data_IF_667932085336
#
_entry.id   IF_667932085336
#
_cell.length_a   1.000
_cell.length_b   1.000
_cell.length_c   1.000
_cell.angle_alpha   90.00
_cell.angle_beta   90.00
_cell.angle_gamma   90.00
#
_symmetry.space_group_name_H-M   'P 1'
#
loop_
_entity.id
_entity.type
_entity.pdbx_description
1 polymer ?
#
# COMPACT_ATOMS: atom_id res chain seq x y z
N UNK A 1 23.41 12.74 -11.24
CA UNK A 1 22.35 12.85 -11.94
C UNK A 1 21.59 13.56 -11.67
N UNK A 2 20.80 14.75 -12.41
CA UNK A 2 19.48 15.80 -12.28
C UNK A 2 18.62 15.33 -12.56
N UNK A 3 17.24 14.49 -11.71
CA UNK A 3 16.21 13.98 -11.75
C UNK A 3 15.25 14.99 -11.87
N UNK A 4 14.10 14.95 -12.91
CA UNK A 4 12.73 15.55 -12.29
C UNK A 4 11.82 14.92 -12.34
N UNK A 5 11.15 14.45 -11.31
CA UNK A 5 10.26 13.54 -11.04
C UNK A 5 8.66 14.54 -10.86
N UNK A 6 7.89 14.18 -12.20
CA UNK A 6 6.64 14.50 -12.19
C UNK A 6 5.37 13.81 -11.25
N UNK A 7 4.41 14.37 -11.09
CA UNK A 7 4.10 13.68 -9.83
C UNK A 7 4.53 13.65 -8.26
N UNK A 8 5.57 14.05 -8.58
CA UNK A 8 6.45 13.56 -7.04
C UNK A 8 5.97 13.46 -5.72
N UNK A 9 4.80 13.97 -5.33
CA UNK A 9 4.34 13.50 -4.18
C UNK A 9 3.22 12.84 -3.55
N UNK A 10 3.17 11.79 -4.74
CA UNK A 10 2.44 11.13 -4.47
C UNK A 10 3.44 9.76 -4.13
N UNK A 11 2.68 8.33 -3.72
CA UNK A 11 3.21 7.43 -2.69
C UNK A 11 3.69 6.28 -3.75
N UNK A 12 3.76 6.73 -5.10
CA UNK A 12 4.91 5.77 -5.91
C UNK A 12 6.03 6.16 -5.99
N UNK A 13 5.98 7.69 -6.11
CA UNK A 13 7.06 8.70 -6.90
C UNK A 13 7.81 9.31 -5.99
N UNK A 14 7.18 9.52 -4.78
CA UNK A 14 7.23 10.31 -3.07
C UNK A 14 8.65 9.46 -2.67
N UNK A 15 8.60 8.26 -2.72
CA UNK A 15 9.68 6.96 -2.16
C UNK A 15 10.78 6.93 -3.13
N UNK A 16 10.04 7.27 -4.39
CA UNK A 16 11.78 6.94 -5.54
C UNK A 16 12.15 8.38 -5.36
N UNK A 17 11.57 9.92 -4.96
CA UNK A 17 12.21 10.55 -5.32
C UNK A 17 13.72 10.48 -3.84
N UNK A 18 12.98 10.43 -2.55
CA UNK A 18 13.64 10.19 -1.53
C UNK A 18 14.62 9.00 -1.58
N UNK A 19 14.22 8.08 -2.33
CA UNK A 19 15.58 7.42 -2.40
C UNK A 19 16.71 7.51 -2.72
N UNK A 20 16.65 8.16 -4.41
CA UNK A 20 17.28 9.36 -5.13
C UNK A 20 18.15 9.53 -4.81
N UNK A 21 17.41 10.84 -4.39
CA UNK A 21 18.41 11.71 -3.13
C UNK A 21 18.92 10.98 -2.28
N UNK A 22 18.63 9.89 -1.37
CA UNK A 22 20.00 9.27 -0.51
C UNK A 22 20.63 8.70 -1.05
N UNK A 23 20.57 8.15 -2.63
CA UNK A 23 21.58 7.67 -3.33
C UNK A 23 22.62 8.80 -4.17
N UNK A 24 22.63 9.98 -3.36
CA UNK A 24 23.42 11.23 -4.02
C UNK A 24 22.93 12.05 -5.15
N UNK A 25 21.84 11.29 -5.84
CA UNK A 25 21.00 12.57 -6.60
C UNK A 25 20.58 12.98 -6.75
N UNK A 26 20.94 14.87 -7.51
CA UNK A 26 19.84 16.19 -7.49
C UNK A 26 18.12 15.75 -7.98
N UNK A 27 17.14 15.85 -7.25
CA UNK A 27 16.27 15.36 -7.24
C UNK A 27 15.34 16.45 -7.05
N UNK A 28 14.66 16.61 -8.14
CA UNK A 28 13.64 18.30 -8.64
C UNK A 28 12.31 17.52 -8.85
N UNK A 29 11.00 18.05 -8.76
CA UNK A 29 9.76 17.78 -9.24
C UNK A 29 8.38 19.02 -9.35
N UNK A 30 7.03 18.21 -9.42
CA UNK A 30 6.23 19.37 -9.27
C UNK A 30 5.12 18.39 -9.18
N UNK A 31 4.09 18.72 -8.80
CA UNK A 31 2.49 18.45 -8.39
C UNK A 31 1.59 19.07 -8.65
N UNK A 32 0.85 18.86 -8.84
CA UNK A 32 -0.90 19.48 -9.45
C UNK A 32 -1.13 19.83 -7.59
N UNK A 33 -1.32 18.81 -6.91
CA UNK A 33 -1.35 19.16 -5.45
C UNK A 33 -0.62 18.26 -4.48
N UNK A 34 -0.76 18.98 -3.38
CA UNK A 34 -0.07 17.89 -1.88
C UNK A 34 -0.18 16.62 -1.53
N UNK A 35 0.76 15.56 -2.12
CA UNK A 35 0.51 14.63 -1.87
C UNK A 35 0.79 14.04 -0.30
N UNK A 36 0.48 12.38 -0.16
CA UNK A 36 0.96 12.06 0.92
C UNK A 36 2.42 12.26 1.38
N UNK A 37 3.41 12.36 0.39
CA UNK A 37 4.67 12.15 1.06
C UNK A 37 5.34 13.79 1.25
N UNK A 38 4.88 14.45 1.03
CA UNK A 38 4.82 16.48 0.88
C UNK A 38 5.94 16.08 2.35
N UNK A 39 4.96 15.84 2.91
CA UNK A 39 5.46 15.84 4.42
C UNK A 39 7.51 15.87 4.71
N UNK A 40 7.57 14.37 4.17
CA UNK A 40 8.99 13.91 3.74
C UNK A 40 9.54 14.84 3.51
N UNK A 41 8.72 14.88 1.44
CA UNK A 41 9.89 15.27 0.64
C UNK A 41 10.62 16.99 1.27
N UNK A 42 9.48 17.71 2.01
CA UNK A 42 9.54 18.62 2.76
C UNK A 42 11.02 18.63 3.93
N UNK A 43 10.73 17.58 4.84
CA UNK A 43 11.83 17.35 6.20
C UNK A 43 13.16 17.00 4.72
N UNK A 44 13.28 16.32 4.08
CA UNK A 44 14.66 16.28 3.03
C UNK A 44 14.82 17.41 2.31
N UNK A 45 14.00 18.10 2.64
CA UNK A 45 14.66 19.64 1.76
C UNK A 45 14.92 19.64 0.25
N UNK A 46 14.16 18.56 -0.72
CA UNK A 46 13.79 18.39 -1.62
C UNK A 46 12.88 19.40 -2.61
N UNK A 47 13.81 20.06 -3.45
CA UNK A 47 13.02 21.08 -4.16
C UNK A 47 11.55 20.69 -5.72
N UNK A 48 10.57 21.37 -5.14
CA UNK A 48 9.30 21.08 -5.89
C UNK A 48 8.43 21.94 -6.31
N UNK A 49 7.68 21.92 -7.01
CA UNK A 49 6.46 22.84 -7.12
C UNK A 49 5.35 22.18 -7.14
N UNK A 50 4.09 22.72 -6.25
CA UNK A 50 2.98 22.05 -6.02
C UNK A 50 1.81 23.40 -7.01
N UNK A 51 1.16 23.23 -7.94
CA UNK A 51 0.20 23.83 -8.87
C UNK A 51 0.42 23.58 -10.20
N UNK A 52 -0.42 24.02 -11.18
CA UNK A 52 -0.53 23.82 -12.65
C UNK A 52 0.68 23.35 -13.38
N UNK A 53 1.11 22.23 -13.75
CA UNK A 53 2.02 21.38 -14.45
C UNK A 53 2.01 21.58 -16.09
N UNK A 54 2.20 22.87 -15.72
CA UNK A 54 2.18 23.64 -17.66
C UNK A 54 3.69 23.07 -18.02
N UNK A 55 5.03 22.49 -17.53
CA UNK A 55 6.37 22.68 -18.11
C UNK A 55 6.94 23.44 -17.98
N UNK A 56 6.36 25.24 -17.39
CA UNK A 56 7.38 26.21 -17.74
C UNK A 56 8.32 26.08 -16.04
N UNK A 57 8.11 25.06 -14.75
CA UNK A 57 9.01 25.20 -13.97
C UNK A 57 9.76 24.20 -14.23
N UNK A 58 9.64 23.36 -15.26
CA UNK A 58 10.63 22.04 -15.53
C UNK A 58 11.83 22.77 -16.33
N UNK A 59 11.26 23.55 -17.39
CA UNK A 59 12.38 24.23 -18.50
C UNK A 59 13.11 25.33 -17.40
N UNK A 60 12.48 25.95 -16.51
CA UNK A 60 13.32 26.74 -15.96
C UNK A 60 14.58 26.11 -14.52
N UNK A 61 14.06 24.84 -14.00
CA UNK A 61 14.61 23.82 -13.40
C UNK A 61 15.97 23.45 -14.59
N UNK A 62 15.38 22.90 -15.32
CA UNK A 62 16.79 22.77 -16.57
C UNK A 62 17.52 23.68 -17.28
N UNK A 63 17.23 25.14 -16.80
CA UNK A 63 18.29 26.23 -17.22
C UNK A 63 19.12 26.19 -16.39
N UNK A 64 19.07 26.16 -14.67
CA UNK A 64 19.60 26.30 -14.06
C UNK A 64 20.48 24.75 -13.55
N UNK A 65 19.69 23.61 -13.62
CA UNK A 65 20.38 22.47 -12.93
C UNK A 65 20.10 21.82 -14.16
N UNK A 66 21.04 21.74 -15.62
CA UNK A 66 20.57 20.71 -16.51
C UNK A 66 19.57 19.20 -16.15
N UNK A 67 18.68 18.89 -16.37
CA UNK A 67 18.02 17.55 -15.86
C UNK A 67 18.65 16.72 -17.19
N UNK A 68 19.17 15.53 -16.60
CA UNK A 68 19.78 14.09 -17.43
C UNK A 68 18.46 13.52 -17.99
N UNK A 69 17.16 13.89 -16.68
CA UNK A 69 16.02 12.35 -16.91
C UNK A 69 14.91 13.17 -16.15
N UNK A 70 13.85 13.17 -16.58
CA UNK A 70 12.47 13.43 -16.75
C UNK A 70 11.67 12.18 -16.25
N UNK A 71 10.99 11.94 -15.29
CA UNK A 71 10.49 10.44 -14.71
C UNK A 71 9.18 10.57 -14.42
N UNK A 72 7.90 9.87 -14.87
CA UNK A 72 6.39 10.45 -14.78
C UNK A 72 5.27 9.52 -13.88
N UNK A 73 4.08 9.23 -13.83
CA UNK A 73 3.56 8.54 -13.14
C UNK A 73 2.91 7.70 -14.52
N UNK A 74 2.75 7.41 -14.22
CA UNK A 74 1.52 6.42 -15.19
C UNK A 74 -0.03 6.75 -15.40
N UNK A 75 0.02 7.84 -14.71
CA UNK A 75 -1.46 8.74 -15.01
C UNK A 75 -0.68 10.29 -16.01
N UNK A 76 0.74 10.18 -16.14
CA UNK A 76 0.51 11.40 -17.31
C UNK A 76 0.92 10.55 -18.61
N UNK A 77 -0.14 11.16 -19.80
CA UNK A 77 0.21 10.91 -20.86
C UNK A 77 1.18 11.77 -21.80
N UNK A 78 1.55 11.01 -23.09
CA UNK A 78 1.85 11.80 -23.43
C UNK A 78 1.83 13.50 -23.90
N UNK A 79 0.43 14.00 -23.91
CA UNK A 79 -0.36 14.77 -24.49
C UNK A 79 -0.07 15.78 -23.22
N UNK A 80 0.30 15.13 -22.16
CA UNK A 80 0.69 16.32 -20.44
C UNK A 80 2.02 17.11 -20.97
N UNK A 81 1.79 18.55 -20.34
CA UNK A 81 2.35 19.81 -21.06
C UNK A 81 3.60 19.34 -20.34
N UNK A 82 3.95 18.82 -18.94
CA UNK A 82 5.33 18.65 -18.58
C UNK A 82 6.02 17.78 -19.83
N UNK A 83 5.44 16.46 -20.06
CA UNK A 83 5.83 15.85 -20.86
C UNK A 83 6.36 16.19 -22.15
N UNK A 84 5.85 17.17 -22.88
CA UNK A 84 5.72 17.78 -24.06
C UNK A 84 7.03 19.00 -24.01
N UNK A 85 7.11 19.01 -22.54
CA UNK A 85 8.00 19.84 -22.73
C UNK A 85 9.89 19.36 -22.18
N UNK A 86 9.24 18.36 -21.75
CA UNK A 86 10.68 17.37 -21.89
C UNK A 86 11.02 16.86 -23.00
N UNK A 87 10.06 16.75 -23.84
CA UNK A 87 10.41 15.99 -25.07
C UNK A 87 11.63 17.01 -25.84
N UNK A 88 10.49 18.47 -25.63
CA UNK A 88 11.32 19.52 -26.33
C UNK A 88 12.86 19.86 -25.98
N UNK A 89 12.72 19.09 -24.68
CA UNK A 89 13.98 19.66 -24.24
C UNK A 89 15.06 18.85 -24.50
N UNK A 90 14.78 17.67 -25.21
CA UNK A 90 15.47 16.73 -25.08
C UNK A 90 16.08 15.43 -23.99
N UNK A 91 15.17 15.77 -23.01
CA UNK A 91 15.38 14.76 -21.61
C UNK A 91 15.31 13.40 -21.85
N UNK A 92 16.13 12.40 -21.29
CA UNK A 92 15.99 11.14 -21.01
C UNK A 92 13.87 11.11 -20.46
N UNK A 93 13.26 9.99 -20.85
CA UNK A 93 12.07 10.22 -20.57
C UNK A 93 11.92 8.51 -19.96
N UNK A 94 11.30 8.49 -19.01
CA UNK A 94 10.74 7.02 -18.70
C UNK A 94 9.49 7.31 -17.60
N UNK A 95 8.69 6.19 -16.96
CA UNK A 95 8.25 5.66 -16.09
C UNK A 95 9.31 5.42 -15.18
N UNK A 96 9.01 4.95 -13.61
CA UNK A 96 9.17 4.86 -12.50
C UNK A 96 10.04 3.14 -12.70
N UNK A 97 9.39 2.19 -12.98
CA UNK A 97 10.19 1.28 -13.40
C UNK A 97 11.68 1.26 -13.86
N UNK A 98 11.86 2.00 -14.65
CA UNK A 98 13.05 2.20 -15.40
C UNK A 98 14.20 2.63 -14.57
N UNK A 99 14.04 3.68 -13.78
CA UNK A 99 14.59 4.33 -12.84
C UNK A 99 14.86 3.46 -11.75
N UNK A 100 14.30 2.45 -11.10
CA UNK A 100 14.09 1.94 -10.11
C UNK A 100 15.02 1.04 -10.63
N UNK A 101 15.12 -0.01 -11.48
CA UNK A 101 16.25 -0.52 -11.86
C UNK A 101 17.41 0.06 -12.51
N UNK A 102 17.77 1.09 -12.80
CA UNK A 102 18.58 1.83 -13.01
C UNK A 102 19.53 2.06 -11.59
N UNK A 103 19.09 2.61 -10.69
CA UNK A 103 19.09 2.48 -9.10
C UNK A 103 19.76 1.12 -8.73
N UNK A 104 18.29 0.27 -8.60
CA UNK A 104 18.84 -0.82 -8.13
C UNK A 104 20.33 -1.88 -8.75
N UNK A 105 21.06 -1.63 -10.16
CA UNK A 105 21.73 -1.74 -10.97
C UNK A 105 23.08 -1.27 -10.48
N UNK A 106 22.80 -0.07 -10.49
CA UNK A 106 24.03 1.06 -10.13
C UNK A 106 24.29 0.90 -9.14
N UNK A 107 24.16 -0.15 -7.95
CA UNK A 107 24.06 0.27 -6.32
C UNK A 107 24.75 -1.30 -6.33
N UNK A 108 24.35 -2.09 -7.03
CA UNK A 108 24.15 -3.68 -6.97
C UNK A 108 23.38 -4.13 -5.78
N UNK A 109 22.04 -3.85 -5.75
CA UNK A 109 21.46 -3.96 -4.78
C UNK A 109 20.48 -5.68 -4.86
N UNK A 110 20.14 -6.38 -4.25
CA UNK A 110 19.45 -7.57 -4.63
C UNK A 110 18.03 -7.08 -3.93
N UNK A 111 17.21 -7.42 -5.15
CA UNK A 111 15.92 -6.75 -4.87
C UNK A 111 14.74 -8.09 -3.98
N UNK A 112 14.01 -7.34 -2.97
CA UNK A 112 13.55 -8.19 -2.39
C UNK A 112 12.02 -8.11 -2.56
N UNK A 113 11.35 -8.16 -3.46
CA UNK A 113 10.08 -7.75 -4.20
C UNK A 113 9.24 -8.27 -3.00
N UNK A 114 7.79 -7.89 -2.43
CA UNK A 114 6.11 -8.39 -2.03
C UNK A 114 5.20 -7.86 -3.19
N UNK A 115 5.04 -8.82 -4.17
CA UNK A 115 3.75 -9.01 -4.93
C UNK A 115 2.86 -9.64 -4.48
N UNK A 116 1.55 -9.02 -5.04
CA UNK A 116 0.08 -9.70 -4.95
C UNK A 116 -1.02 -8.97 -4.62
N UNK A 117 -2.17 -9.25 -4.97
CA UNK A 117 -3.34 -8.46 -5.18
C UNK A 117 -3.61 -7.49 -3.40
N UNK A 118 -3.44 -8.00 -2.48
CA UNK A 118 -3.39 -8.15 -0.87
C UNK A 118 -2.60 -8.07 -0.27
N UNK A 119 -2.60 -6.91 0.75
CA UNK A 119 -1.17 -7.89 1.88
C UNK A 119 0.39 -7.52 1.45
N UNK A 120 0.19 -6.50 0.01
CA UNK A 120 1.61 -6.37 0.06
C UNK A 120 2.01 -5.20 0.84
N UNK A 121 1.68 -3.79 0.87
CA UNK A 121 2.16 -3.18 1.71
C UNK A 121 2.23 -3.21 3.57
N UNK A 122 1.33 -4.31 3.72
CA UNK A 122 1.59 -4.66 5.47
C UNK A 122 2.94 -5.50 5.39
N UNK A 123 2.90 -6.63 4.63
CA UNK A 123 4.21 -7.96 4.23
C UNK A 123 5.45 -7.23 3.96
N UNK A 124 5.74 -5.55 2.98
CA UNK A 124 6.67 -5.07 3.14
C UNK A 124 7.01 -3.93 4.33
N UNK A 125 6.19 -3.17 5.01
CA UNK A 125 6.38 -2.68 5.99
C UNK A 125 6.81 -3.42 7.34
N UNK A 126 6.59 -4.69 7.46
CA UNK A 126 7.07 -6.01 8.43
C UNK A 126 8.09 -6.34 8.41
N UNK A 127 8.64 -6.27 6.49
CA UNK A 127 9.74 -6.51 6.00
C UNK A 127 10.70 -5.36 6.35
N UNK A 128 10.56 -4.35 6.31
CA UNK A 128 11.12 -3.00 6.98
C UNK A 128 11.50 -2.96 8.11
N UNK A 129 10.70 -3.66 9.07
CA UNK A 129 10.90 -3.06 10.78
C UNK A 129 11.64 -4.18 10.81
N UNK A 130 11.13 -5.81 10.42
CA UNK A 130 12.66 -6.61 10.83
C UNK A 130 13.79 -6.77 10.39
N UNK A 131 13.87 -5.75 9.55
CA UNK A 131 15.13 -5.47 8.35
C UNK A 131 15.91 -4.23 9.35
N UNK A 132 15.17 -3.70 10.10
CA UNK A 132 15.51 -2.42 11.25
C UNK A 132 16.07 -2.88 12.35
N UNK A 133 15.17 -3.91 12.95
CA UNK A 133 15.38 -4.58 14.42
C UNK A 133 16.69 -5.60 14.43
N UNK A 134 16.36 -5.88 13.40
CA UNK A 134 17.90 -7.56 12.91
C UNK A 134 19.10 -6.58 12.38
N UNK A 135 18.83 -5.60 12.45
CA UNK A 135 20.48 -4.44 11.40
C UNK A 135 20.56 -5.10 9.94
N UNK A 136 19.71 -5.68 9.60
CA UNK A 136 19.90 -5.68 8.55
C UNK A 136 20.33 -4.84 6.91
N UNK A 137 21.23 -4.90 6.27
CA UNK A 137 22.04 -3.72 5.38
C UNK A 137 20.88 -3.87 3.99
N UNK A 138 19.47 -3.43 4.59
CA UNK A 138 18.56 -3.04 3.60
C UNK A 138 18.20 -1.98 3.28
N UNK A 139 18.21 -1.13 2.09
CA UNK A 139 17.25 -0.29 1.79
C UNK A 139 16.13 -0.67 1.38
N UNK A 140 14.97 -0.04 0.90
CA UNK A 140 13.58 -0.04 1.16
C UNK A 140 12.54 1.42 0.22
N UNK A 141 11.82 1.10 0.18
CA UNK A 141 10.72 1.93 -0.57
C UNK A 141 9.39 1.23 -0.49
N UNK A 142 8.41 1.88 0.08
CA UNK A 142 7.15 1.48 0.13
C UNK A 142 5.71 2.37 -0.29
N UNK A 143 4.77 1.84 -0.51
CA UNK A 143 3.71 2.52 -1.47
C UNK A 143 2.80 2.90 0.03
N UNK A 144 3.34 3.81 0.82
CA UNK A 144 2.63 3.85 2.09
C UNK A 144 3.96 5.08 2.86
N UNK A 145 2.78 5.67 4.03
CA UNK A 145 3.41 6.18 4.83
C UNK A 145 3.64 5.45 6.30
N UNK A 146 5.06 5.11 6.81
CA UNK A 146 5.09 4.15 7.97
C UNK A 146 5.50 5.14 8.93
N UNK A 147 4.71 4.76 10.10
CA UNK A 147 4.91 5.41 11.43
C UNK A 147 5.80 5.41 12.32
N UNK A 148 6.62 4.54 11.97
CA UNK A 148 8.23 4.12 11.96
C UNK A 148 9.07 4.51 11.22
N UNK A 149 9.15 4.81 10.33
CA UNK A 149 10.35 5.16 8.96
C UNK A 149 9.88 5.89 8.57
N UNK A 150 10.80 6.25 7.32
CA UNK A 150 10.07 7.24 6.35
C UNK A 150 9.94 6.05 5.11
N UNK A 151 8.83 6.42 4.09
CA UNK A 151 8.54 5.84 2.96
C UNK A 151 9.37 5.09 2.47
N UNK A 152 10.67 5.54 1.78
CA UNK A 152 12.19 5.16 1.75
C UNK A 152 13.39 5.66 2.03
N UNK A 153 14.28 4.89 2.30
CA UNK A 153 15.34 4.94 2.52
C UNK A 153 16.72 4.21 1.77
N UNK A 154 17.70 4.87 1.37
CA UNK A 154 19.17 4.40 0.92
C UNK A 154 20.27 4.82 2.00
N UNK A 155 21.14 3.70 1.76
CA UNK A 155 22.41 3.80 2.77
C UNK A 155 23.38 3.16 2.09
N UNK A 156 24.22 3.90 1.57
CA UNK A 156 25.46 3.29 1.10
C UNK A 156 26.00 2.09 1.33
N UNK A 157 26.06 1.26 0.82
CA UNK A 157 26.95 -0.20 1.94
C UNK A 157 26.06 -1.30 1.64
N UNK A 158 24.47 -0.67 1.73
CA UNK A 158 23.51 -1.64 1.82
C UNK A 158 23.74 -2.82 0.56
N UNK A 159 23.05 -3.93 0.34
CA UNK A 159 23.10 -5.26 -0.33
C UNK A 159 21.72 -5.57 -0.58
N UNK A 160 20.50 -5.14 0.11
CA UNK A 160 19.26 -5.67 -0.35
C UNK A 160 18.39 -3.97 -0.75
N UNK A 161 17.37 -4.48 -1.37
CA UNK A 161 16.33 -3.50 -1.87
C UNK A 161 14.80 -4.14 -1.10
N UNK A 162 14.15 -3.46 -0.24
CA UNK A 162 12.83 -4.31 -0.01
C UNK A 162 11.88 -3.42 -0.43
N UNK A 163 11.69 -4.43 -1.65
CA UNK A 163 10.24 -2.96 -2.82
C UNK A 163 8.84 -3.65 -2.71
N UNK A 164 7.69 -3.24 -2.41
CA UNK A 164 6.64 -3.37 -2.72
C UNK A 164 6.27 -3.25 -4.71
N UNK A 165 6.12 -4.26 -5.09
CA UNK A 165 6.44 -4.78 -5.93
C UNK A 165 4.55 -4.42 -6.56
N UNK A 166 3.83 -3.41 -7.29
CA UNK A 166 3.13 -3.02 -7.86
C UNK A 166 2.46 -4.30 -9.08
N UNK A 167 0.93 -4.71 -9.68
CA UNK A 167 0.88 -5.49 -10.60
C UNK A 167 0.20 -4.21 -11.48
N UNK A 168 -0.12 -3.06 -11.20
CA UNK A 168 -0.82 -2.04 -11.82
C UNK A 168 0.06 -1.70 -13.04
N UNK A 169 -0.19 -1.25 -14.01
CA UNK A 169 0.11 -0.84 -15.82
C UNK A 169 1.32 -2.08 -15.93
N UNK A 170 1.29 -3.25 -15.13
CA UNK A 170 1.98 -4.30 -15.10
C UNK A 170 3.62 -3.90 -15.23
N UNK A 171 3.34 -3.04 -14.50
CA UNK A 171 5.23 -2.37 -13.77
C UNK A 171 5.70 -3.29 -13.21
N UNK A 172 5.57 -3.98 -12.03
CA UNK A 172 6.62 -5.19 -11.68
C UNK A 172 6.96 -6.27 -12.84
N UNK A 173 6.34 -6.53 -13.92
CA UNK A 173 6.80 -6.94 -15.03
C UNK A 173 8.58 -6.46 -15.55
N UNK A 174 9.09 -5.61 -14.76
CA UNK A 174 9.96 -4.43 -14.99
C UNK A 174 11.21 -5.23 -14.57
N UNK A 175 10.97 -5.91 -13.37
CA UNK A 175 12.01 -6.20 -12.16
C UNK A 175 12.71 -7.62 -12.39
N UNK A 176 13.44 -7.80 -11.92
CA UNK A 176 14.33 -9.25 -11.61
C UNK A 176 14.67 -9.82 -10.53
N UNK A 177 13.67 -9.68 -9.67
CA UNK A 177 14.16 -9.95 -8.11
C UNK A 177 14.71 -11.12 -7.40
N UNK A 178 15.96 -10.78 -6.47
CA UNK A 178 16.37 -11.80 -6.11
C UNK A 178 15.58 -12.61 -5.29
N UNK A 179 14.59 -12.10 -4.66
CA UNK A 179 13.37 -13.20 -3.83
C UNK A 179 12.07 -12.38 -4.22
N UNK A 180 11.10 -12.96 -4.37
CA UNK A 180 9.56 -12.39 -4.50
C UNK A 180 9.22 -13.42 -3.19
N UNK A 181 8.14 -12.40 -2.74
CA UNK A 181 6.75 -12.86 -1.91
C UNK A 181 5.85 -12.24 -2.38
N UNK A 182 4.84 -13.63 -2.54
CA UNK A 182 3.89 -13.44 -3.37
C UNK A 182 2.47 -13.69 -2.34
N UNK A 183 1.64 -12.86 -2.16
CA UNK A 183 0.75 -12.61 -0.48
C UNK A 183 -0.68 -13.58 -1.35
N UNK A 184 -1.33 -12.88 -2.38
CA UNK A 184 -2.40 -13.19 -2.39
C UNK A 184 -2.46 -13.28 -3.64
N UNK A 185 -3.42 -13.65 -4.54
CA UNK A 185 -3.45 -13.29 -5.67
C UNK A 185 -5.23 -13.79 -6.40
N UNK A 186 -5.78 -12.51 -6.87
CA UNK A 186 -6.89 -12.57 -6.45
C UNK A 186 -7.48 -11.64 -8.15
N UNK A 187 -8.43 -11.78 -8.98
CA UNK A 187 -8.75 -11.14 -9.86
C UNK A 187 -8.46 -9.19 -9.93
N UNK A 188 -8.14 -8.68 -10.69
CA UNK A 188 -8.23 -7.26 -9.90
C UNK A 188 -8.03 -6.63 -11.18
N UNK A 189 -8.14 -5.12 -11.04
CA UNK A 189 -7.58 -4.09 -11.88
C UNK A 189 -7.81 -4.71 -13.78
N UNK A 190 -9.17 -4.63 -14.00
CA UNK A 190 -9.73 -5.04 -15.08
C UNK A 190 -9.67 -4.01 -15.68
N UNK A 191 -9.62 -2.98 -15.53
CA UNK A 191 -9.03 -1.46 -16.42
C UNK A 191 -7.34 -2.27 -17.16
N UNK A 192 -6.66 -2.76 -16.67
CA UNK A 192 -5.36 -3.41 -17.45
C UNK A 192 -4.90 -4.58 -17.53
N UNK A 193 -5.84 -6.03 -16.87
CA UNK A 193 -5.71 -7.18 -17.23
C UNK A 193 -7.27 -7.29 -17.94
N UNK A 194 -6.81 -7.77 -19.05
CA UNK A 194 -8.78 -7.78 -19.73
C UNK A 194 -9.55 -9.33 -19.05
N UNK A 195 -8.76 -9.85 -18.85
CA UNK A 195 -9.19 -11.55 -18.51
C UNK A 195 -8.32 -11.70 -16.94
N UNK A 196 -8.97 -12.69 -16.52
CA UNK A 196 -7.88 -13.40 -14.81
C UNK A 196 -6.70 -14.59 -15.28
N UNK A 197 -7.11 -14.74 -16.87
CA UNK A 197 -6.28 -15.94 -17.25
C UNK A 197 -4.94 -14.70 -17.55
N UNK A 198 -5.09 -13.41 -18.09
CA UNK A 198 -3.88 -12.75 -18.32
C UNK A 198 -3.20 -11.85 -17.08
N UNK A 199 -4.26 -11.87 -16.37
CA UNK A 199 -3.45 -11.35 -15.16
C UNK A 199 -2.94 -12.71 -14.14
N UNK A 200 -3.22 -13.53 -14.16
CA UNK A 200 -2.19 -14.84 -13.81
C UNK A 200 -1.15 -15.03 -14.20
N UNK A 201 -1.15 -14.97 -16.16
CA UNK A 201 0.12 -15.08 -16.99
C UNK A 201 0.86 -13.67 -16.38
N UNK A 202 0.46 -12.65 -16.09
CA UNK A 202 1.31 -11.65 -15.62
C UNK A 202 1.94 -11.97 -14.28
N UNK A 203 1.40 -12.54 -13.55
CA UNK A 203 2.16 -12.84 -12.14
C UNK A 203 3.35 -13.96 -12.50
N UNK A 204 2.84 -14.87 -12.94
CA UNK A 204 3.89 -16.21 -13.30
C UNK A 204 4.85 -15.54 -14.25
N UNK A 205 5.04 -14.71 -14.88
CA UNK A 205 6.17 -14.15 -15.69
C UNK A 205 6.61 -13.34 -14.76
N UNK A 206 6.05 -12.39 -13.46
CA UNK A 206 6.88 -12.48 -12.69
C UNK A 206 7.85 -13.06 -11.46
N UNK A 207 7.25 -13.87 -11.35
CA UNK A 207 7.45 -15.43 -10.70
C UNK A 207 8.57 -15.79 -11.44
N UNK A 208 8.71 -15.89 -12.55
CA UNK A 208 9.76 -16.54 -13.68
C UNK A 208 10.97 -15.60 -13.15
N UNK A 209 10.80 -14.48 -13.37
CA UNK A 209 11.79 -13.39 -13.50
C UNK A 209 12.40 -13.62 -11.78
N UNK A 210 12.29 -14.02 -11.28
CA UNK A 210 12.48 -14.37 -9.89
C UNK A 210 13.54 -15.20 -8.93
N UNK A 211 14.94 -14.99 -8.54
CA UNK A 211 15.14 -16.12 -8.30
C UNK A 211 15.27 -17.02 -6.94
N UNK A 212 14.40 -16.59 -5.95
CA UNK A 212 13.35 -17.21 -5.33
C UNK A 212 12.52 -16.43 -4.69
N UNK A 213 11.35 -17.78 -4.54
CA UNK A 213 9.92 -17.43 -4.56
C UNK A 213 9.58 -18.05 -2.66
N UNK A 214 8.43 -17.28 -2.22
CA UNK A 214 8.04 -17.15 -1.16
C UNK A 214 6.40 -17.04 -1.03
N UNK A 215 5.70 -18.18 -1.37
CA UNK A 215 4.21 -18.10 -1.97
C UNK A 215 3.83 -18.28 -0.14
N UNK A 216 2.54 -17.09 -0.20
CA UNK A 216 1.26 -17.25 1.14
C UNK A 216 0.16 -18.62 0.44
N UNK A 217 -0.63 -18.49 1.33
CA UNK A 217 -1.77 -20.18 1.39
C UNK A 217 -2.45 -19.42 -0.05
N UNK A 218 -2.86 -18.10 -0.07
CA UNK A 218 -3.44 -17.71 -1.41
C UNK A 218 -2.65 -17.34 -2.57
N UNK A 219 -1.79 -17.07 -2.55
CA UNK A 219 -0.36 -16.75 -3.68
C UNK A 219 -1.47 -18.14 -4.80
N UNK A 220 -1.57 -17.64 -6.20
CA UNK A 220 -2.48 -18.44 -6.71
C UNK A 220 -1.23 -19.43 -7.94
N UNK A 221 -1.27 -20.56 -7.09
CA UNK A 221 -0.24 -21.71 -7.23
C UNK A 221 -0.79 -22.06 -8.79
N UNK A 222 -1.39 -21.56 -9.33
CA UNK A 222 -1.55 -22.25 -11.32
C UNK A 222 -0.38 -21.86 -11.66
N UNK A 223 -0.18 -23.61 -12.56
CA UNK A 223 1.34 -23.45 -12.97
C UNK A 223 2.36 -23.72 -11.85
N UNK A 224 2.84 -23.93 -10.86
CA UNK A 224 3.78 -24.04 -9.96
C UNK A 224 4.66 -25.37 -10.67
N UNK A 225 4.27 -26.18 -11.44
CA UNK A 225 4.83 -27.17 -12.47
C UNK A 225 6.01 -26.35 -12.79
N UNK A 226 5.69 -24.99 -13.50
CA UNK A 226 6.53 -24.57 -14.42
C UNK A 226 7.56 -23.94 -13.20
N UNK A 227 7.45 -23.71 -12.21
CA UNK A 227 8.61 -22.88 -11.21
C UNK A 227 9.13 -23.56 -10.44
N UNK A 228 8.77 -25.28 -10.29
CA UNK A 228 9.48 -26.07 -9.41
C UNK A 228 10.77 -26.27 -9.57
N UNK A 229 11.70 -26.05 -10.53
CA UNK A 229 13.24 -25.37 -11.24
C UNK A 229 13.85 -24.53 -9.81
N UNK A 230 12.56 -23.49 -9.45
CA UNK A 230 13.06 -22.59 -8.09
C UNK A 230 12.75 -23.29 -6.79
N UNK A 231 12.15 -24.31 -6.39
CA UNK A 231 12.50 -24.95 -4.74
C UNK A 231 11.35 -23.39 -4.23
N UNK A 232 10.30 -23.37 -4.31
CA UNK A 232 9.49 -21.99 -3.70
C UNK A 232 9.16 -22.65 -2.69
N UNK A 233 9.44 -21.25 -1.18
CA UNK A 233 8.79 -22.10 -0.14
C UNK A 233 7.41 -21.66 0.14
N UNK A 234 6.25 -22.43 0.59
CA UNK A 234 4.90 -22.68 0.66
C UNK A 234 4.44 -22.78 2.14
N UNK A 235 4.14 -21.14 2.40
CA UNK A 235 3.54 -20.52 3.23
C UNK A 235 1.93 -21.40 3.44
N UNK A 236 1.61 -22.23 4.38
CA UNK A 236 0.38 -23.17 4.18
C UNK A 236 -0.96 -22.41 5.56
N UNK A 237 0.25 -22.13 6.58
CA UNK A 237 -0.62 -21.67 7.86
C UNK A 237 0.57 -20.23 8.28
N UNK A 238 -0.26 -19.95 9.33
CA UNK A 238 0.75 -18.64 9.95
C UNK A 238 1.42 -19.56 11.23
N UNK A 239 2.72 -18.65 11.48
CA UNK A 239 3.41 -19.05 12.88
C UNK A 239 2.29 -19.02 14.26
N UNK A 240 2.76 -20.39 14.78
CA UNK A 240 2.18 -19.90 16.23
C UNK A 240 2.42 -18.71 16.93
N UNK A 241 3.97 -18.98 16.99
CA UNK A 241 4.39 -17.78 17.93
C UNK A 241 3.54 -16.68 17.97
N UNK A 242 3.01 -16.24 16.49
CA UNK A 242 2.58 -14.52 16.43
C UNK A 242 1.41 -14.22 17.26
N UNK A 243 1.47 -13.29 17.86
CA UNK A 243 0.58 -12.60 18.39
C UNK A 243 -0.66 -11.26 17.55
N UNK A 244 -0.26 -11.24 16.55
CA UNK A 244 -0.68 -9.84 15.73
C UNK A 244 -1.96 -10.13 15.65
N UNK A 245 -3.02 -9.53 15.78
CA UNK A 245 -4.18 -9.46 15.41
C UNK A 245 -4.78 -9.95 14.01
N UNK A 246 -5.54 -10.74 13.78
CA UNK A 246 -6.05 -10.97 12.16
C UNK A 246 -4.99 -12.02 11.63
N UNK A 247 -5.59 -13.00 11.47
CA UNK A 247 -5.17 -14.26 10.43
C UNK A 247 -3.88 -13.98 9.10
N UNK A 248 -4.61 -13.04 8.23
CA UNK A 248 -3.88 -12.07 7.56
C UNK A 248 -2.62 -11.68 7.68
N UNK A 249 -2.81 -11.01 8.78
CA UNK A 249 -2.08 -9.98 9.15
C UNK A 249 -1.22 -11.36 9.44
N UNK A 250 -0.82 -12.26 10.47
CA UNK A 250 0.01 -13.28 10.91
C UNK A 250 0.22 -14.02 9.86
N UNK A 251 -0.30 -14.50 8.23
CA UNK A 251 0.52 -14.87 7.38
C UNK A 251 1.30 -13.96 6.63
N UNK A 252 0.87 -12.36 6.37
CA UNK A 252 2.00 -11.88 6.19
C UNK A 252 3.02 -11.96 6.95
N UNK A 253 3.21 -11.31 8.00
CA UNK A 253 4.35 -11.67 8.84
C UNK A 253 5.32 -12.92 8.94
N UNK A 254 4.62 -14.44 8.52
CA UNK A 254 5.28 -15.42 8.26
C UNK A 254 5.94 -15.25 7.38
N UNK A 255 5.53 -14.54 6.02
CA UNK A 255 6.07 -14.69 4.98
C UNK A 255 6.78 -13.58 4.97
N UNK A 256 7.32 -12.27 5.58
CA UNK A 256 8.11 -11.72 6.43
C UNK A 256 9.30 -12.07 7.22
N UNK A 257 8.99 -12.97 7.85
CA UNK A 257 9.88 -13.33 8.80
C UNK A 257 10.67 -14.77 7.92
N UNK A 258 9.70 -15.34 6.87
CA UNK A 258 10.73 -16.16 5.84
C UNK A 258 11.42 -15.46 4.89
N UNK A 259 11.59 -14.61 4.73
CA UNK A 259 11.95 -13.62 3.65
C UNK A 259 13.45 -13.46 4.75
N UNK A 260 13.36 -12.79 5.96
CA UNK A 260 14.46 -12.34 7.07
C UNK A 260 15.20 -13.41 6.94
N UNK A 261 14.84 -14.23 7.22
CA UNK A 261 15.77 -15.99 7.49
C UNK A 261 16.46 -16.33 6.27
N UNK A 262 15.41 -16.44 4.53
CA UNK A 262 16.50 -16.05 4.18
C UNK A 262 17.53 -15.35 3.34
N UNK A 263 17.10 -13.40 3.92
CA UNK A 263 18.28 -12.94 3.84
C UNK A 263 19.31 -13.79 4.93
N UNK A 264 19.37 -13.60 6.07
CA UNK A 264 19.90 -14.20 6.86
C UNK A 264 21.33 -15.18 6.12
N UNK A 265 20.55 -16.29 5.90
CA UNK A 265 21.15 -17.22 5.10
C UNK A 265 22.25 -17.27 3.74
N UNK A 266 22.01 -16.19 3.41
CA UNK A 266 22.78 -15.66 2.19
C UNK A 266 23.50 -14.51 2.39
N UNK A 267 23.70 -14.29 3.64
CA UNK A 267 24.87 -13.36 4.17
C UNK A 267 25.69 -14.58 5.00
N UNK A 268 25.28 -15.67 5.34
CA UNK A 268 26.14 -16.51 6.12
C UNK A 268 26.02 -15.92 7.30
N UNK A 269 24.71 -15.25 7.47
CA UNK A 269 24.33 -14.95 9.79
C UNK A 269 23.74 -16.17 9.99
N UNK A 270 24.21 -16.34 11.06
CA UNK A 270 23.08 -17.04 12.27
C UNK A 270 21.43 -16.88 12.26
N UNK A 271 20.50 -17.43 12.36
CA UNK A 271 19.47 -17.59 12.21
C UNK A 271 18.73 -17.87 13.32
N UNK A 272 18.62 -16.68 14.38
CA UNK A 272 17.79 -16.99 15.39
C UNK A 272 16.16 -16.39 15.43
N UNK A 273 15.64 -17.75 15.23
CA UNK A 273 14.25 -17.56 15.29
C UNK A 273 13.36 -17.20 16.24
N UNK A 274 13.37 -17.13 17.47
CA UNK A 274 13.23 -16.38 18.54
C UNK A 274 12.96 -15.03 18.41
N UNK A 275 14.83 -14.54 17.90
CA UNK A 275 14.59 -12.92 17.61
C UNK A 275 13.93 -12.48 16.91
N UNK A 276 13.56 -12.96 15.59
CA UNK A 276 12.78 -12.59 14.64
C UNK A 276 11.64 -12.66 15.21
N UNK A 277 11.00 -14.08 15.61
CA UNK A 277 9.49 -13.61 16.32
C UNK A 277 9.29 -12.56 17.29
N UNK A 278 9.94 -12.22 18.24
CA UNK A 278 10.06 -11.46 19.28
C UNK A 278 10.09 -10.18 18.44
N UNK A 279 10.88 -9.76 17.36
CA UNK A 279 10.48 -8.60 16.64
C UNK A 279 9.76 -8.34 16.24
N UNK A 280 9.25 -9.35 15.10
CA UNK A 280 7.92 -8.83 14.42
C UNK A 280 6.42 -9.01 15.24
N UNK A 281 6.52 -9.60 16.25
CA UNK A 281 5.38 -9.37 16.99
C UNK A 281 5.14 -7.83 18.18
N UNK A 282 6.13 -7.07 18.08
CA UNK A 282 6.58 -5.65 18.30
C UNK A 282 6.34 -5.06 17.16
N UNK A 283 5.93 -5.58 15.85
CA UNK A 283 5.31 -4.59 14.54
C UNK A 283 4.55 -3.34 14.93
N UNK A 284 4.66 -2.23 14.75
CA UNK A 284 3.45 -1.25 15.26
C UNK A 284 2.28 -1.16 14.38
N UNK A 285 2.39 -1.88 13.12
CA UNK A 285 1.43 -1.67 12.03
C UNK A 285 2.16 -0.53 11.12
N UNK A 286 0.84 -0.19 9.93
CA UNK A 286 1.13 0.62 8.76
C UNK A 286 -0.10 2.12 9.23
N UNK A 287 0.26 2.99 8.66
CA UNK A 287 -0.70 3.90 8.69
C UNK A 287 -2.14 3.71 7.59
N UNK A 288 -3.24 3.70 8.12
CA UNK A 288 -4.47 3.59 8.02
C UNK A 288 -4.45 1.62 7.30
N UNK A 289 -3.70 0.84 7.98
CA UNK A 289 -4.24 -0.56 7.63
C UNK A 289 -4.11 -1.24 9.31
N UNK A 290 -5.98 -1.24 9.69
CA UNK A 290 -5.73 -1.36 10.89
C UNK A 290 -4.88 -0.69 12.47
N UNK A 291 -4.67 0.86 11.77
CA UNK A 291 -4.16 1.44 12.70
C UNK A 291 -5.00 1.62 13.97
N UNK A 292 -4.17 1.68 14.81
CA UNK A 292 -5.10 1.65 16.28
C UNK A 292 -4.59 3.44 16.53
N UNK A 293 -5.50 3.82 16.58
CA UNK A 293 -5.49 5.65 16.78
C UNK A 293 -5.31 6.09 18.77
N UNK A 294 -6.05 5.02 19.08
CA UNK A 294 -6.64 5.34 20.39
C UNK A 294 -7.09 4.20 21.17
N UNK A 295 -7.29 4.25 22.87
CA UNK A 295 -7.48 2.77 23.28
C UNK A 295 -9.68 2.81 22.13
N UNK A 296 -9.23 1.49 22.05
CA UNK A 296 -10.51 1.09 20.96
C UNK A 296 -11.10 1.90 19.88
N UNK A 297 -9.97 2.59 19.15
CA UNK A 297 -10.39 3.32 17.94
C UNK A 297 -9.14 2.91 16.95
N UNK A 298 -10.18 2.48 15.79
CA UNK A 298 -9.06 2.28 14.98
C UNK A 298 -9.17 2.82 13.62
N UNK A 299 -8.40 2.86 12.37
CA UNK A 299 -8.87 2.92 11.34
C UNK A 299 -7.99 2.32 9.78
N UNK A 300 -8.98 2.35 8.84
CA UNK A 300 -8.68 1.27 7.59
C UNK A 300 -9.00 1.81 6.57
N UNK A 301 -7.86 1.48 5.53
CA UNK A 301 -8.15 2.15 3.96
C UNK A 301 -8.77 1.34 3.07
N UNK A 302 -9.57 0.28 4.01
CA UNK A 302 -10.05 -0.62 3.14
C UNK A 302 -11.33 -0.39 2.02
N UNK A 303 -11.78 -0.35 1.54
CA UNK A 303 -12.52 -0.16 0.40
C UNK A 303 -13.60 -1.08 -0.30
N UNK A 304 -12.60 -2.09 -0.80
CA UNK A 304 -12.79 -3.21 -2.01
C UNK A 304 -13.82 -3.98 -0.89
N UNK A 305 -14.95 -5.11 -1.14
CA UNK A 305 -15.74 -6.01 -0.57
C UNK A 305 -14.67 -7.20 0.23
N UNK A 306 -13.63 -7.80 0.09
CA UNK A 306 -12.94 -8.45 -0.16
C UNK A 306 -11.75 -7.70 1.79
N UNK A 307 -11.33 -6.87 1.24
CA UNK A 307 -10.69 -5.81 2.17
C UNK A 307 -11.63 -5.73 3.70
N UNK A 308 -12.66 -5.27 3.36
CA UNK A 308 -13.59 -4.92 4.22
C UNK A 308 -13.90 -6.23 5.47
N UNK A 309 -14.36 -6.94 4.16
CA UNK A 309 -14.41 -8.65 5.18
C UNK A 309 -13.60 -8.99 6.42
N UNK A 310 -12.12 -8.66 5.77
CA UNK A 310 -10.96 -9.14 6.10
C UNK A 310 -10.59 -8.40 7.67
N UNK A 311 -11.27 -7.09 7.08
CA UNK A 311 -11.07 -5.76 8.30
C UNK A 311 -12.04 -5.97 9.18
N UNK A 312 -12.77 -6.84 9.21
CA UNK A 312 -14.51 -6.65 10.09
C UNK A 312 -13.65 -8.15 10.75
N UNK A 313 -13.06 -9.00 10.10
CA UNK A 313 -12.68 -9.89 10.98
C UNK A 313 -11.36 -10.03 11.93
N UNK A 314 -10.98 -8.58 11.43
CA UNK A 314 -9.66 -8.49 12.67
C UNK A 314 -10.12 -7.64 13.68
N UNK A 315 -11.42 -6.85 13.03
CA UNK A 315 -11.97 -6.41 14.44
C UNK A 315 -12.50 -6.90 15.56
N UNK A 316 -13.39 -7.90 14.96
CA UNK A 316 -14.14 -9.30 15.82
C UNK A 316 -13.01 -9.79 16.68
N UNK A 317 -11.83 -10.06 15.85
CA UNK A 317 -10.70 -10.57 16.91
C UNK A 317 -9.93 -9.78 17.80
N UNK A 318 -10.00 -9.01 17.51
CA UNK A 318 -9.25 -7.66 18.39
C UNK A 318 -10.15 -7.17 19.40
N UNK A 319 -11.26 -7.31 19.37
CA UNK A 319 -12.85 -6.76 20.24
C UNK A 319 -12.77 -7.75 21.13
N UNK A 320 -12.61 -9.42 20.96
CA UNK A 320 -12.80 -10.30 21.76
C UNK A 320 -11.31 -10.71 22.68
N UNK A 321 -10.26 -10.08 22.29
CA UNK A 321 -8.87 -10.25 22.21
C UNK A 321 -8.16 -9.04 23.59
N UNK A 322 -9.60 -7.54 23.49
CA UNK A 322 -9.61 -6.37 24.00
C UNK A 322 -10.47 -6.33 25.14
N UNK A 323 -11.61 -7.24 24.88
CA UNK A 323 -12.84 -7.43 25.72
C UNK A 323 -13.44 -6.20 25.69
N UNK A 324 -14.23 -6.05 24.27
CA UNK A 324 -14.73 -4.78 24.23
C UNK A 324 -16.32 -5.48 23.61
N UNK A 325 -17.05 -5.13 24.11
CA UNK A 325 -18.62 -5.34 23.89
C UNK A 325 -18.94 -6.08 21.92
N UNK A 326 -18.06 -5.38 21.17
CA UNK A 326 -18.54 -6.07 19.85
C UNK A 326 -17.54 -4.54 19.20
N UNK A 327 -18.00 -4.68 17.86
CA UNK A 327 -17.61 -3.51 16.91
C UNK A 327 -18.37 -2.75 16.51
N UNK A 328 -18.23 -1.10 16.03
CA UNK A 328 -18.89 -0.45 15.50
C UNK A 328 -18.51 0.12 14.09
N UNK A 329 -18.56 0.25 13.04
CA UNK A 329 -17.95 0.76 12.24
C UNK A 329 -18.69 1.60 11.73
N UNK A 330 -17.54 2.59 11.07
CA UNK A 330 -17.51 3.77 10.36
C UNK A 330 -17.17 3.37 9.15
N UNK A 331 -18.63 3.41 8.19
CA UNK A 331 -17.71 3.25 6.05
C UNK A 331 -18.06 4.34 5.66
N UNK A 332 -17.13 4.56 4.99
CA UNK A 332 -17.24 5.56 3.56
C UNK A 332 -17.06 5.01 2.57
N UNK A 333 -17.95 5.11 1.37
CA UNK A 333 -17.68 3.98 -0.02
C UNK A 333 -16.45 4.77 -0.96
N UNK A 334 -16.18 4.54 -1.98
CA UNK A 334 -15.13 4.92 -2.48
C UNK A 334 -15.22 4.99 -3.74
N UNK A 335 -15.67 6.13 -4.70
CA UNK A 335 -15.89 6.33 -6.00
C UNK A 335 -17.25 6.02 -6.27
N UNK A 336 -18.15 6.70 -7.72
CA UNK A 336 -19.41 6.01 -8.05
C UNK A 336 -19.31 4.33 -8.78
N UNK A 337 -18.31 4.23 -9.76
CA UNK A 337 -18.35 2.98 -10.79
C UNK A 337 -18.22 2.54 -9.32
N UNK A 338 -17.54 2.32 -8.02
CA UNK A 338 -17.35 0.98 -7.85
C UNK A 338 -18.68 0.62 -6.56
N UNK A 339 -19.80 1.58 -6.64
CA UNK A 339 -20.80 1.57 -5.96
C UNK A 339 -21.79 0.14 -7.11
N UNK A 340 -21.64 0.50 -7.76
CA UNK A 340 -22.25 -0.49 -8.94
C UNK A 340 -21.72 -1.75 -9.29
N UNK A 341 -20.57 -1.71 -9.43
CA UNK A 341 -19.97 -2.87 -9.14
C UNK A 341 -19.97 -4.03 -8.18
N UNK A 342 -20.10 -3.43 -7.37
CA UNK A 342 -19.69 -4.16 -5.75
C UNK A 342 -21.24 -4.10 -5.03
N UNK A 343 -22.19 -3.87 -5.59
CA UNK A 343 -23.57 -3.47 -4.66
C UNK A 343 -24.53 -4.52 -3.91
N UNK A 344 -24.36 -5.45 -4.81
CA UNK A 344 -25.20 -6.57 -4.35
C UNK A 344 -23.71 -7.35 -3.85
N UNK A 345 -22.39 -7.48 -3.48
CA UNK A 345 -21.15 -7.77 -2.52
C UNK A 345 -21.19 -7.31 -1.13
N UNK A 346 -22.10 -6.20 -0.65
CA UNK A 346 -21.89 -5.43 0.57
C UNK A 346 -23.44 -6.38 1.79
N UNK A 347 -24.16 -6.97 0.83
CA UNK A 347 -24.91 -7.59 1.30
C UNK A 347 -25.13 -8.31 2.45
N UNK A 348 -24.15 -8.91 3.07
CA UNK A 348 -23.80 -10.03 3.56
C UNK A 348 -22.36 -9.26 4.65
N UNK A 349 -21.80 -8.72 4.41
CA UNK A 349 -20.04 -8.15 4.59
C UNK A 349 -20.15 -7.42 5.94
N UNK A 350 -21.12 -7.07 6.24
CA UNK A 350 -21.25 -6.46 7.97
C UNK A 350 -21.92 -7.89 9.00
N UNK A 351 -21.78 -8.80 8.29
CA UNK A 351 -22.50 -9.78 10.04
C UNK A 351 -21.40 -9.77 10.52
N UNK A 352 -22.25 -9.76 12.31
CA UNK A 352 -21.18 -10.29 13.69
C UNK A 352 -20.90 -8.80 13.98
N UNK A 353 -20.86 -7.51 13.36
CA UNK A 353 -20.67 -6.23 14.05
C UNK A 353 -22.17 -6.30 14.89
N UNK A 354 -22.17 -4.88 15.12
CA UNK A 354 -23.13 -4.16 16.93
C UNK A 354 -24.00 -3.27 16.13
N UNK A 355 -22.96 -2.13 15.52
CA UNK A 355 -23.82 -0.82 14.64
C UNK A 355 -23.09 -0.63 13.56
N UNK A 356 -23.90 -0.16 12.58
CA UNK A 356 -23.03 0.07 11.09
C UNK A 356 -23.50 2.14 10.85
N UNK A 357 -22.98 2.86 10.30
CA UNK A 357 -22.61 4.27 10.22
C UNK A 357 -22.22 4.17 8.84
N UNK A 358 -22.93 4.72 7.94
CA UNK A 358 -22.89 4.37 6.58
C UNK A 358 -22.72 5.77 6.15
N UNK A 359 -21.63 6.57 5.44
CA UNK A 359 -21.41 8.20 5.00
C UNK A 359 -21.66 8.01 3.45
N UNK A 360 -21.77 9.71 3.03
CA UNK A 360 -21.75 9.74 1.64
C UNK A 360 -20.66 8.81 1.28
N UNK A 361 -20.65 8.68 0.03
CA UNK A 361 -19.64 8.14 -0.77
C UNK A 361 -18.62 9.31 -1.47
N UNK A 362 -17.09 9.07 -0.84
CA UNK A 362 -15.88 9.99 -1.69
C UNK A 362 -15.85 9.80 -2.92
N UNK A 363 -15.99 10.86 -3.41
CA UNK A 363 -16.23 11.11 -5.07
C UNK A 363 -14.68 11.51 -5.33
N UNK A 364 -13.93 11.08 -6.06
CA UNK A 364 -12.25 11.21 -6.71
C UNK A 364 -11.96 11.44 -7.96
N UNK A 365 -12.83 10.18 -8.55
CA UNK A 365 -12.56 10.03 -10.00
C UNK A 365 -14.32 9.21 -10.81
N UNK A 366 -15.50 10.37 -10.45
CA UNK A 366 -16.31 9.59 -11.15
C UNK A 366 -16.72 9.32 -12.66
N UNK A 367 -17.57 8.21 -12.83
CA UNK A 367 -18.82 8.22 -14.17
C UNK A 367 -19.73 9.26 -14.26
N UNK A 368 -19.69 10.51 -14.89
CA UNK A 368 -20.51 11.10 -14.74
C UNK A 368 -22.25 10.39 -15.37
N UNK A 369 -22.26 9.41 -16.22
CA UNK A 369 -23.05 9.08 -16.61
C UNK A 369 -24.32 7.41 -15.32
N UNK A 370 -23.32 7.40 -14.49
CA UNK A 370 -23.89 6.69 -13.09
C UNK A 370 -24.17 7.00 -12.07
N UNK A 371 -25.20 7.56 -11.86
CA UNK A 371 -25.77 7.47 -10.71
C UNK A 371 -25.09 7.25 -9.52
N UNK A 372 -25.35 8.82 -8.38
CA UNK A 372 -24.61 8.19 -6.82
C UNK A 372 -25.58 7.43 -6.92
N UNK A 373 -25.25 6.37 -5.87
CA UNK A 373 -26.20 5.93 -4.55
C UNK A 373 -25.57 6.39 -3.15
N UNK A 374 -26.95 6.54 -2.46
CA UNK A 374 -27.18 7.01 -1.33
C UNK A 374 -26.73 6.20 -0.11
N UNK A 375 -26.76 6.32 1.08
CA UNK A 375 -26.31 5.61 2.45
C UNK A 375 -27.45 4.71 2.40
N UNK A 376 -28.93 5.17 2.30
CA UNK A 376 -29.61 4.47 2.24
C UNK A 376 -30.51 3.16 1.07
N UNK A 377 -29.50 3.36 0.30
CA UNK A 377 -29.94 2.83 -1.33
C UNK A 377 -28.73 1.10 -0.72
N UNK A 378 -27.80 1.44 -0.16
CA UNK A 378 -27.08 0.02 0.34
C UNK A 378 -27.86 -0.30 1.65
N UNK A 379 -27.91 0.69 2.49
CA UNK A 379 -28.82 -0.13 4.08
C UNK A 379 -29.89 -0.73 3.78
N UNK A 380 -30.82 -0.65 3.00
CA UNK A 380 -31.91 -1.12 2.49
C UNK A 380 -31.61 -2.33 2.21
N UNK A 381 -30.46 -2.17 1.40
CA UNK A 381 -30.03 -3.92 0.71
C UNK A 381 -29.12 -4.86 1.35
N UNK A 382 -28.60 -4.77 2.73
CA UNK A 382 -28.25 -5.38 3.71
C UNK A 382 -29.11 -6.42 4.22
N UNK A 383 -28.41 -7.33 4.69
CA UNK A 383 -29.25 -8.87 4.65
C UNK A 383 -30.26 -8.27 6.71
N UNK A 384 -29.30 -7.32 7.09
CA UNK A 384 -29.40 -6.84 8.36
C UNK A 384 -29.85 -5.36 8.63
N UNK A 385 -30.64 -4.34 7.76
CA UNK A 385 -30.64 -3.15 7.63
C UNK A 385 -30.66 -2.90 9.11
N UNK A 386 -31.36 -3.20 10.15
CA UNK A 386 -31.46 -2.81 11.48
C UNK A 386 -30.08 -1.99 12.29
N UNK A 387 -28.74 -2.73 11.70
CA UNK A 387 -27.50 -2.68 12.30
C UNK A 387 -27.08 -1.26 11.91
N UNK A 388 -27.89 -0.87 11.17
CA UNK A 388 -27.15 0.10 10.17
C UNK A 388 -27.67 1.64 10.38
N UNK A 389 -26.81 2.67 10.08
CA UNK A 389 -27.99 4.53 10.14
C UNK A 389 -27.09 5.31 9.22
N UNK A 390 -27.46 6.02 8.20
CA UNK A 390 -27.09 7.27 7.11
C UNK A 390 -26.89 7.74 8.29
N UNK A 391 -24.98 8.43 8.46
CA UNK A 391 -24.43 9.50 8.99
C UNK A 391 -23.75 10.54 8.12
N UNK A 392 -22.77 11.56 8.63
CA UNK A 392 -22.89 12.58 8.03
C UNK A 392 -21.54 12.91 8.50
N UNK A 393 -20.23 13.18 8.58
CA UNK A 393 -19.09 13.92 9.18
C UNK A 393 -19.31 15.11 9.83
N UNK A 394 -19.77 15.30 10.85
CA UNK A 394 -20.39 16.53 11.89
C UNK A 394 -20.16 15.89 13.19
N UNK A 395 -20.39 17.25 13.97
CA UNK A 395 -20.43 17.00 15.65
C UNK A 395 -21.23 15.75 16.05
N UNK A 396 -22.82 15.28 15.51
CA UNK A 396 -23.47 14.90 15.75
C UNK A 396 -23.01 13.02 15.42
N UNK A 397 -22.19 12.69 14.38
CA UNK A 397 -21.66 11.55 14.40
C UNK A 397 -20.53 11.61 15.57
N UNK A 398 -19.71 12.49 15.48
CA UNK A 398 -18.32 12.23 16.49
C UNK A 398 -19.08 12.54 17.93
N UNK A 399 -20.08 12.91 18.72
CA UNK A 399 -20.60 12.41 19.43
C UNK A 399 -21.15 11.00 19.86
N UNK A 400 -21.55 10.26 19.06
CA UNK A 400 -22.42 9.61 18.69
C UNK A 400 -20.83 8.13 18.54
N UNK A 401 -19.76 8.33 18.32
CA UNK A 401 -18.82 7.38 18.46
C UNK A 401 -18.36 7.54 19.79
N UNK A 402 -17.99 8.84 19.88
CA UNK A 402 -17.58 8.74 21.76
C UNK A 402 -18.10 8.22 22.06
N UNK A 403 -19.67 8.18 22.76
CA UNK A 403 -20.51 7.55 22.91
C UNK A 403 -19.94 5.54 22.89
N UNK A 404 -20.02 5.15 21.92
CA UNK A 404 -20.02 4.55 21.64
C UNK A 404 -18.49 3.59 22.15
N UNK A 405 -17.35 4.74 22.19
CA UNK A 405 -15.95 4.21 22.58
C UNK A 405 -16.16 3.95 24.37
N UNK A 406 -17.02 5.20 24.69
CA UNK A 406 -17.03 5.02 26.45
C UNK A 406 -18.37 3.43 26.51
N UNK A 407 -18.93 3.20 25.97
CA UNK A 407 -19.69 2.48 26.11
C UNK A 407 -18.88 1.20 25.90
N UNK A 408 -17.49 0.88 25.86
CA UNK A 408 -16.64 0.38 25.40
C UNK A 408 -16.21 -1.39 24.26
N UNK A 409 -17.66 0.03 23.08
CA UNK A 409 -17.43 -0.55 22.16
C UNK A 409 -15.67 -0.35 21.21
N UNK A 410 -15.64 -1.46 20.18
CA UNK A 410 -14.40 -1.15 19.45
C UNK A 410 -15.20 0.22 17.93
N UNK A 411 -14.24 0.89 17.89
CA UNK A 411 -14.85 1.86 16.44
C UNK A 411 -13.83 1.53 15.42
N UNK A 412 -14.34 1.14 14.20
CA UNK A 412 -13.03 1.24 13.51
C UNK A 412 -14.04 2.46 12.48
N UNK A 413 -12.98 3.36 11.51
CA UNK A 413 -13.61 3.63 9.92
C UNK A 413 -12.53 2.72 9.33
N UNK A 414 -13.45 2.82 8.55
CA UNK A 414 -13.17 2.18 6.90
C UNK A 414 -13.56 3.40 5.60
N UNK A 415 -12.48 3.34 5.37
CA UNK A 415 -12.42 4.81 4.20
C UNK A 415 -10.89 4.91 3.55
N UNK A 416 -11.07 5.16 2.34
CA UNK A 416 -9.59 5.50 1.54
C UNK A 416 -10.02 7.32 1.41
N UNK A 417 -11.20 7.55 1.71
CA UNK A 417 -11.21 9.16 0.86
C UNK A 417 -11.38 10.20 2.90
N UNK A 418 -12.21 11.44 2.43
CA UNK A 418 -11.47 12.30 3.88
C UNK A 418 -12.06 12.06 5.00
N UNK A 419 -12.88 11.12 5.75
CA UNK A 419 -13.39 10.30 6.87
C UNK A 419 -11.68 10.43 7.53
N UNK A 420 -11.04 10.05 6.78
CA UNK A 420 -9.80 9.58 7.59
C UNK A 420 -8.89 10.65 8.42
N UNK A 421 -8.79 11.66 7.58
CA UNK A 421 -8.62 13.28 8.18
C UNK A 421 -9.66 13.67 9.04
N UNK A 422 -10.66 13.76 8.83
CA UNK A 422 -11.76 14.54 9.65
C UNK A 422 -11.82 13.16 11.19
N UNK A 423 -11.65 12.26 11.39
CA UNK A 423 -11.45 11.17 12.53
C UNK A 423 -10.37 11.68 13.28
N UNK A 424 -8.90 11.89 12.61
CA UNK A 424 -7.97 12.22 13.52
C UNK A 424 -8.15 13.96 14.25
N UNK A 425 -8.73 14.47 13.09
CA UNK A 425 -8.97 15.80 14.05
C UNK A 425 -10.03 15.93 15.09
N UNK A 426 -10.91 15.36 15.03
CA UNK A 426 -11.71 14.91 16.41
C UNK A 426 -11.39 13.91 17.07
N UNK A 427 -10.41 13.44 16.95
CA UNK A 427 -10.16 12.06 18.19
C UNK A 427 -8.75 11.99 18.87
N UNK A 428 -7.63 13.00 18.00
CA UNK A 428 -6.20 13.31 18.10
C UNK A 428 -6.01 14.61 18.50
#
# INVERSE_FOLDING_TARGET
>A
MNIFISGISGTGMGPLALFAHDAGHQVFGSDLHEGPITKELKAKNLTFAIGPQTGDYLAEINQNNPIDWYVHTSAITESHPEYQRAKALGLKISKRDELIETLVEKHHLKMVAVAGTHGKTTTTAMLIWLSQKLGLKASYMVGSTLNFAPSAKYDSGDQFLLYEADEYDRNFLAFHPWLSLITFVSYDHSDIFATAAEYQDAFLKFESQSEHLIFGPHANLHHAELLADKHPDIVLMSAKELMLPGEARRLDATLAVRAVQRILESLGREVNHEEIIQAINQFPGVGRRFERLADGLYSDYAHHPEEIRATINVALEEAKRTQKKGVVILYQPHQNIRQHEFFDEYRDIFHGIKKLYWLPTYLSREDPKLKILTPNDFLNSLDNPEIGAPAELDDSLAAKLRQDLADNYLVILMSAGDADPWLRQKFL
#
